data_IF_706269450520
#
_entry.id   IF_706269450520
#
_cell.length_a   1.000
_cell.length_b   1.000
_cell.length_c   1.000
_cell.angle_alpha   90.00
_cell.angle_beta   90.00
_cell.angle_gamma   90.00
#
_symmetry.space_group_name_H-M   'P 1'
#
loop_
_entity.id
_entity.type
_entity.pdbx_description
1 polymer ?
#
# COMPACT_ATOMS: atom_id res chain seq x y z
N UNK A 1 -11.14 -39.95 -19.87
CA UNK A 1 -11.82 -39.15 -18.96
C UNK A 1 -10.19 -38.84 -17.95
N UNK A 2 -9.80 -37.72 -18.19
CA UNK A 2 -8.70 -36.98 -17.08
C UNK A 2 -8.51 -35.99 -17.22
N UNK A 3 -9.46 -35.21 -16.21
CA UNK A 3 -9.48 -33.68 -16.21
C UNK A 3 -9.68 -33.21 -14.68
N UNK A 4 -10.27 -34.21 -13.41
CA UNK A 4 -10.58 -33.81 -12.25
C UNK A 4 -9.15 -33.76 -11.52
N UNK A 5 -7.71 -34.28 -11.82
CA UNK A 5 -6.75 -34.28 -11.04
C UNK A 5 -5.79 -32.65 -11.04
N UNK A 6 -5.79 -32.38 -12.72
CA UNK A 6 -4.91 -31.42 -13.22
C UNK A 6 -5.35 -30.08 -12.45
N UNK A 7 -7.00 -29.49 -12.49
CA UNK A 7 -7.26 -28.43 -11.63
C UNK A 7 -7.10 -28.43 -10.19
N UNK A 8 -7.04 -29.75 -9.32
CA UNK A 8 -6.87 -29.49 -8.19
C UNK A 8 -5.55 -29.67 -7.59
N UNK A 9 -4.68 -29.50 -8.37
CA UNK A 9 -3.10 -29.54 -7.68
C UNK A 9 -2.68 -28.36 -8.19
N UNK A 10 -3.62 -27.69 -9.15
CA UNK A 10 -3.11 -26.16 -9.67
C UNK A 10 -3.64 -25.32 -8.96
N UNK A 11 -5.06 -26.02 -8.16
CA UNK A 11 -5.25 -24.74 -7.18
C UNK A 11 -4.10 -25.06 -5.39
N UNK A 12 -3.95 -26.12 -5.66
CA UNK A 12 -3.14 -26.31 -4.43
C UNK A 12 -1.79 -25.72 -4.07
N UNK A 13 -1.25 -25.97 -5.66
CA UNK A 13 0.15 -24.78 -5.85
C UNK A 13 -0.39 -23.35 -5.91
N UNK A 14 -1.14 -22.78 -6.23
CA UNK A 14 -1.71 -21.42 -6.32
C UNK A 14 -1.17 -20.83 -4.95
N UNK A 15 -2.26 -21.77 -3.68
CA UNK A 15 -2.36 -21.58 -2.67
C UNK A 15 -1.26 -21.82 -1.49
N UNK A 16 -0.16 -22.58 -2.05
CA UNK A 16 1.19 -22.67 -1.05
C UNK A 16 1.71 -21.20 -2.11
N UNK A 17 1.78 -20.87 -2.80
CA UNK A 17 2.43 -19.35 -3.14
C UNK A 17 2.10 -18.39 -2.69
N UNK A 18 0.93 -17.99 -2.60
CA UNK A 18 -0.12 -17.36 -2.32
C UNK A 18 0.60 -17.22 -0.48
N UNK A 19 0.62 -17.73 0.03
CA UNK A 19 0.88 -18.49 1.71
C UNK A 19 2.84 -17.91 1.92
N UNK A 20 3.55 -18.32 0.67
CA UNK A 20 4.92 -18.35 1.25
C UNK A 20 5.18 -16.79 0.64
N UNK A 21 4.72 -16.19 -0.26
CA UNK A 21 4.88 -14.71 -0.98
C UNK A 21 4.05 -13.54 0.07
N UNK A 22 2.87 -14.27 1.17
CA UNK A 22 2.31 -13.23 2.14
C UNK A 22 3.29 -13.76 3.26
N UNK A 23 3.96 -14.84 3.59
CA UNK A 23 5.41 -14.77 4.65
C UNK A 23 6.20 -13.96 3.87
N UNK A 24 6.34 -14.13 3.05
CA UNK A 24 7.74 -13.34 2.73
C UNK A 24 7.39 -11.46 2.64
N UNK A 25 6.02 -11.17 2.20
CA UNK A 25 5.75 -9.88 2.40
C UNK A 25 6.02 -9.31 3.98
N UNK A 26 5.21 -10.24 4.55
CA UNK A 26 5.24 -9.85 6.16
C UNK A 26 6.40 -10.18 7.29
N UNK A 27 7.43 -10.61 6.51
CA UNK A 27 9.08 -11.15 7.19
C UNK A 27 10.18 -9.77 6.86
N UNK A 28 9.95 -9.90 5.26
CA UNK A 28 11.26 -9.72 4.78
C UNK A 28 11.15 -8.22 4.08
N UNK A 29 9.44 -7.60 4.52
CA UNK A 29 9.01 -6.53 3.98
C UNK A 29 8.91 -5.74 2.35
N UNK A 30 8.88 -7.45 1.72
CA UNK A 30 8.74 -7.12 0.22
C UNK A 30 7.42 -6.16 -0.03
N UNK A 31 7.44 -4.98 -0.81
CA UNK A 31 6.29 -4.50 -1.12
C UNK A 31 5.19 -4.39 -2.04
N UNK A 32 5.91 -5.59 -3.61
CA UNK A 32 5.81 -6.01 -4.18
C UNK A 32 5.15 -6.92 -4.47
N UNK A 33 4.31 -7.44 -4.58
CA UNK A 33 3.40 -8.56 -4.83
C UNK A 33 4.10 -9.31 -5.99
N UNK A 34 4.65 -8.58 -7.06
CA UNK A 34 4.35 -9.32 -8.11
C UNK A 34 6.27 -9.90 -8.27
N UNK A 35 7.17 -9.44 -7.03
CA UNK A 35 7.95 -9.45 -6.81
C UNK A 35 7.87 -10.88 -5.61
N UNK A 36 7.49 -11.07 -4.77
CA UNK A 36 6.85 -11.66 -3.36
C UNK A 36 6.49 -13.06 -4.35
N UNK A 37 5.24 -13.16 -4.94
CA UNK A 37 5.14 -14.18 -5.86
C UNK A 37 6.09 -15.33 -6.80
N UNK A 38 7.13 -14.44 -7.39
CA UNK A 38 8.13 -14.92 -7.97
C UNK A 38 9.24 -15.61 -7.40
N UNK A 39 10.03 -14.78 -6.06
CA UNK A 39 10.55 -15.77 -4.72
C UNK A 39 9.53 -16.33 -4.16
N UNK A 40 8.61 -16.28 -3.89
CA UNK A 40 7.68 -17.68 -3.54
C UNK A 40 8.04 -18.66 -4.48
N UNK A 41 7.90 -18.77 -5.74
CA UNK A 41 7.27 -19.64 -6.55
C UNK A 41 8.92 -20.50 -6.59
N UNK A 42 10.09 -19.38 -6.83
CA UNK A 42 11.26 -20.27 -6.92
C UNK A 42 11.94 -20.74 -5.55
N UNK A 43 11.74 -20.17 -4.38
CA UNK A 43 11.61 -20.79 -3.04
C UNK A 43 11.04 -22.29 -2.92
N UNK A 44 9.91 -22.41 -3.87
CA UNK A 44 9.20 -23.82 -4.04
C UNK A 44 9.24 -24.47 -4.73
N UNK A 45 10.99 -24.04 -5.83
CA UNK A 45 11.31 -24.76 -6.81
C UNK A 45 10.45 -25.64 -7.58
N UNK A 46 9.25 -24.61 -8.03
CA UNK A 46 8.13 -24.78 -9.10
C UNK A 46 8.93 -24.02 -10.19
N UNK A 47 8.46 -24.40 -11.46
CA UNK A 47 8.72 -24.34 -12.86
C UNK A 47 7.95 -22.33 -13.45
N UNK A 48 9.22 -21.93 -13.57
CA UNK A 48 8.42 -20.23 -14.04
C UNK A 48 7.38 -20.60 -14.96
N UNK A 49 6.98 -21.23 -15.31
CA UNK A 49 4.88 -21.31 -16.21
C UNK A 49 4.39 -21.50 -15.17
N UNK A 50 4.08 -21.92 -13.65
CA UNK A 50 3.62 -22.00 -12.93
C UNK A 50 2.60 -21.30 -12.84
N UNK A 51 1.03 -21.33 -13.09
CA UNK A 51 -0.04 -20.07 -12.41
C UNK A 51 0.19 -19.71 -11.05
N UNK A 52 0.48 -18.26 -11.20
CA UNK A 52 0.65 -17.49 -9.92
C UNK A 52 -0.81 -17.18 -9.33
N UNK A 53 -0.80 -16.96 -8.44
CA UNK A 53 -1.92 -16.53 -7.67
C UNK A 53 -2.25 -15.09 -7.83
N UNK A 54 -3.21 -14.73 -7.67
CA UNK A 54 -4.09 -13.47 -7.84
C UNK A 54 -3.62 -12.42 -6.47
N UNK A 55 -3.41 -11.27 -6.47
CA UNK A 55 -3.24 -10.34 -5.44
C UNK A 55 -3.59 -10.30 -4.07
N UNK A 56 -5.48 -10.76 -4.91
CA UNK A 56 -6.35 -10.84 -3.70
C UNK A 56 -6.02 -11.98 -2.61
N UNK A 57 -5.32 -13.17 -3.90
CA UNK A 57 -5.22 -14.68 -2.86
C UNK A 57 -3.74 -14.25 -2.04
N UNK A 58 -3.15 -13.34 -2.42
CA UNK A 58 -2.06 -13.39 -1.79
C UNK A 58 -2.35 -12.38 -0.37
N UNK A 59 -2.83 -11.32 -0.71
CA UNK A 59 -3.35 -10.71 0.25
C UNK A 59 -4.33 -10.95 1.43
N UNK A 60 -5.11 -12.25 1.33
CA UNK A 60 -5.83 -12.47 2.00
C UNK A 60 -5.31 -13.44 2.97
N UNK A 61 -4.24 -14.29 2.21
CA UNK A 61 -3.17 -15.39 3.49
C UNK A 61 -1.97 -14.26 4.32
N UNK A 62 -1.87 -13.04 3.34
CA UNK A 62 -1.14 -12.11 4.35
C UNK A 62 -1.57 -11.25 5.63
N UNK A 63 -2.89 -10.73 5.36
CA UNK A 63 -4.21 -10.65 6.32
C UNK A 63 -4.13 -11.86 7.60
N UNK A 64 -4.53 -13.05 6.98
CA UNK A 64 -4.39 -14.54 8.11
C UNK A 64 -3.44 -14.28 8.55
N UNK A 65 -1.84 -14.60 7.75
CA UNK A 65 -0.71 -14.61 8.32
C UNK A 65 -0.17 -13.53 9.87
N UNK A 66 -0.50 -11.85 9.28
CA UNK A 66 -0.57 -11.37 10.23
C UNK A 66 -1.13 -11.35 11.50
N UNK A 67 -2.40 -11.90 10.90
CA UNK A 67 -3.22 -11.74 12.42
C UNK A 67 -2.85 -12.92 13.30
N UNK A 68 -2.31 -14.21 12.72
CA UNK A 68 -1.84 -15.33 13.62
C UNK A 68 -0.40 -15.34 14.24
N UNK A 69 0.49 -14.44 13.91
CA UNK A 69 1.62 -14.51 13.84
C UNK A 69 2.03 -13.22 14.59
N UNK A 70 1.79 -11.94 14.36
CA UNK A 70 2.40 -10.38 14.38
C UNK A 70 1.11 -9.74 15.28
N UNK A 71 -0.05 -10.97 15.83
CA UNK A 71 -1.43 -9.96 16.63
C UNK A 71 -1.06 -8.61 16.67
N UNK A 72 -0.74 -7.99 18.01
CA UNK A 72 -0.85 -6.53 18.75
C UNK A 72 0.19 -6.13 18.53
N UNK A 73 1.28 -6.36 17.88
CA UNK A 73 2.48 -5.86 17.71
C UNK A 73 2.24 -5.25 16.05
N UNK A 74 1.76 -6.16 14.77
CA UNK A 74 1.09 -5.38 14.12
C UNK A 74 -0.24 -4.35 13.82
N UNK A 75 -0.90 -4.70 14.86
CA UNK A 75 -1.83 -3.68 15.43
C UNK A 75 -1.56 -2.26 15.26
N UNK A 76 -0.40 -2.42 16.31
CA UNK A 76 0.24 -1.17 16.95
C UNK A 76 1.04 -0.28 16.02
N UNK A 77 1.77 -0.75 15.16
CA UNK A 77 2.08 -0.73 14.29
C UNK A 77 1.49 0.15 13.15
N UNK A 78 0.32 -0.67 12.60
CA UNK A 78 -1.08 0.07 11.87
C UNK A 78 -1.19 1.25 12.78
N UNK A 79 -1.88 1.67 13.58
CA UNK A 79 -2.01 2.55 14.31
C UNK A 79 -0.83 4.21 14.23
N UNK A 80 0.30 3.16 14.74
CA UNK A 80 1.38 4.64 14.46
C UNK A 80 1.60 4.46 13.15
N UNK A 81 1.58 4.24 12.06
CA UNK A 81 1.75 4.92 10.54
C UNK A 81 0.52 5.97 10.62
N UNK A 82 -0.72 5.51 10.87
CA UNK A 82 -2.18 6.00 10.64
C UNK A 82 -1.99 7.28 11.15
N UNK A 83 -1.41 7.36 12.39
CA UNK A 83 -1.17 8.52 13.12
C UNK A 83 -0.76 9.53 12.40
N UNK A 84 0.56 8.92 11.82
CA UNK A 84 2.15 9.84 11.19
C UNK A 84 1.35 10.28 10.23
N UNK A 85 0.13 9.44 8.55
CA UNK A 85 -0.57 9.76 8.04
C UNK A 85 -1.16 11.10 8.21
N UNK A 86 -1.71 11.06 9.32
CA UNK A 86 -2.95 11.78 9.68
C UNK A 86 -2.52 13.29 10.04
N UNK A 87 -1.24 13.29 10.21
CA UNK A 87 -0.10 14.63 10.66
C UNK A 87 0.34 14.87 9.15
N UNK A 88 0.74 13.81 8.92
CA UNK A 88 0.90 14.70 7.18
C UNK A 88 -0.05 15.19 6.43
N UNK A 89 -1.15 14.37 6.23
CA UNK A 89 -2.42 15.11 5.62
C UNK A 89 -3.28 16.07 6.08
N UNK A 90 -2.54 16.78 7.49
CA UNK A 90 -3.52 17.96 8.04
C UNK A 90 -2.48 18.92 7.52
N UNK A 91 -1.13 18.91 7.30
CA UNK A 91 -0.19 19.56 7.04
C UNK A 91 -0.46 19.89 5.25
N UNK A 92 -0.62 18.99 4.93
CA UNK A 92 -1.00 19.10 2.95
C UNK A 92 -2.35 19.50 3.20
N UNK A 93 -3.62 19.58 3.55
CA UNK A 93 -5.01 19.83 3.55
C UNK A 93 -5.35 20.53 2.13
N UNK A 94 -4.57 21.95 2.05
CA UNK A 94 -4.94 22.27 0.93
C UNK A 94 -4.43 22.12 -0.38
N UNK A 95 -3.95 20.58 -0.38
CA UNK A 95 -3.52 19.89 -1.97
C UNK A 95 -4.63 18.53 -1.83
N UNK A 96 -5.83 18.43 -1.00
CA UNK A 96 -7.11 17.37 -0.94
C UNK A 96 -6.11 16.14 -1.13
N UNK A 97 -5.68 15.71 0.07
CA UNK A 97 -4.76 14.61 0.74
C UNK A 97 -5.89 13.09 0.94
N UNK A 98 -5.23 12.06 0.45
CA UNK A 98 -5.51 11.01 0.55
C UNK A 98 -4.55 9.78 0.87
N UNK A 99 -5.23 9.51 1.86
CA UNK A 99 -4.60 7.82 2.30
C UNK A 99 -4.65 6.73 1.50
N UNK A 100 -3.79 6.25 0.91
CA UNK A 100 -4.17 4.73 0.52
C UNK A 100 -3.32 3.86 0.24
N UNK A 101 -2.83 3.09 -0.35
CA UNK A 101 -2.13 1.69 0.20
C UNK A 101 -2.29 0.72 1.29
N UNK A 102 -1.33 -0.29 1.77
CA UNK A 102 -0.96 -0.77 2.78
C UNK A 102 -1.23 -0.41 4.04
N UNK A 103 -1.08 0.87 4.51
CA UNK A 103 -1.34 1.76 5.67
C UNK A 103 -2.84 1.43 5.40
N UNK A 104 -3.74 1.69 4.89
CA UNK A 104 -5.29 2.20 4.73
C UNK A 104 -5.82 0.64 4.45
N UNK A 105 -5.31 -0.52 3.96
CA UNK A 105 -5.63 -1.62 3.84
C UNK A 105 -5.30 -2.77 5.09
N UNK A 106 -4.57 -2.19 5.75
CA UNK A 106 -4.30 -2.86 7.21
C UNK A 106 -3.46 -4.01 7.27
N UNK A 107 -2.53 -4.04 5.97
CA UNK A 107 -1.57 -5.00 5.66
C UNK A 107 -0.25 -4.37 5.58
N UNK A 108 0.31 -3.31 6.08
CA UNK A 108 1.42 -2.36 6.14
C UNK A 108 2.62 -3.84 6.87
N UNK A 109 3.67 -4.12 6.36
CA UNK A 109 4.74 -4.67 7.10
C UNK A 109 5.59 -3.86 7.98
N UNK A 110 6.45 -4.16 8.19
CA UNK A 110 8.09 -3.57 9.05
C UNK A 110 8.46 -2.59 8.26
N UNK A 111 8.56 -2.49 7.28
CA UNK A 111 9.38 -1.77 6.02
C UNK A 111 8.40 -1.10 5.52
N UNK A 112 6.83 -1.15 5.49
CA UNK A 112 5.76 -0.15 4.47
C UNK A 112 6.17 1.25 4.88
N UNK A 113 5.93 1.76 3.74
CA UNK A 113 5.79 3.31 3.58
C UNK A 113 4.51 3.83 3.85
N UNK A 114 4.15 5.01 4.17
CA UNK A 114 2.81 5.88 4.19
C UNK A 114 2.78 5.95 2.55
N UNK A 115 1.73 5.54 2.01
CA UNK A 115 0.99 6.50 0.36
C UNK A 115 -0.02 7.64 0.84
N UNK A 116 0.42 9.13 0.45
CA UNK A 116 -0.29 9.70 0.60
C UNK A 116 -1.18 10.22 -1.42
N UNK A 117 -1.92 9.74 -1.56
CA UNK A 117 -2.71 10.83 -2.82
C UNK A 117 -2.50 12.38 -2.72
N UNK A 118 -2.01 13.12 -3.46
CA UNK A 118 -2.27 14.77 -3.66
C UNK A 118 -2.86 15.09 -4.63
N UNK A 119 -4.12 15.97 -4.88
CA UNK A 119 -4.52 16.12 -6.61
C UNK A 119 -4.46 17.76 -6.01
N UNK A 120 -3.37 18.58 -6.99
CA UNK A 120 -3.04 19.92 -7.26
C UNK A 120 -2.95 20.44 -9.20
N UNK A 121 -3.53 21.68 -9.07
CA UNK A 121 -2.90 22.13 -10.72
C UNK A 121 -1.47 22.12 -10.66
N UNK A 122 -0.32 21.74 -10.03
CA UNK A 122 0.98 21.40 -10.38
C UNK A 122 1.98 20.73 -9.29
N UNK A 123 2.76 19.75 -9.87
CA UNK A 123 3.50 19.58 -9.11
C UNK A 123 4.26 20.68 -8.11
N UNK A 124 5.05 21.25 -8.92
CA UNK A 124 5.64 22.56 -8.18
C UNK A 124 5.13 23.09 -7.24
N UNK A 125 3.70 23.36 -6.90
CA UNK A 125 3.06 24.07 -5.65
C UNK A 125 3.33 23.38 -4.26
N UNK A 126 3.63 21.75 -4.41
CA UNK A 126 3.53 20.89 -3.20
C UNK A 126 5.35 20.86 -2.49
N UNK A 127 6.19 21.11 -3.80
CA UNK A 127 7.59 21.33 -3.65
C UNK A 127 7.66 22.65 -2.95
N UNK A 128 7.21 23.42 -3.39
CA UNK A 128 7.01 24.98 -2.75
C UNK A 128 6.38 25.30 -1.60
N UNK A 129 5.98 24.34 -1.36
CA UNK A 129 5.06 24.29 -0.02
C UNK A 129 5.79 23.65 1.23
N UNK A 130 6.76 22.30 0.84
CA UNK A 130 7.32 21.91 1.33
C UNK A 130 8.72 22.71 1.72
N UNK A 131 9.61 23.28 0.64
CA UNK A 131 10.81 24.28 0.92
C UNK A 131 10.90 25.29 1.41
N UNK A 132 9.23 25.87 2.04
CA UNK A 132 8.72 26.92 2.45
C UNK A 132 8.70 26.38 3.73
N UNK A 133 8.46 25.28 4.04
CA UNK A 133 8.29 24.71 5.53
C UNK A 133 9.78 24.25 6.05
N UNK A 134 10.83 24.04 4.85
CA UNK A 134 12.57 23.81 5.57
C UNK A 134 12.33 21.88 5.79
N UNK A 135 11.22 21.38 4.75
CA UNK A 135 11.11 19.96 4.77
C UNK A 135 11.87 19.44 3.63
N UNK A 136 12.79 18.30 3.94
CA UNK A 136 13.84 17.89 3.20
C UNK A 136 12.70 16.80 1.99
N UNK A 137 13.06 16.32 0.81
CA UNK A 137 12.47 15.26 -0.17
C UNK A 137 13.16 15.07 -1.45
N UNK A 138 13.41 13.92 -1.27
CA UNK A 138 13.48 13.25 -2.70
C UNK A 138 12.57 12.78 -3.40
N UNK A 139 12.87 13.13 -4.63
CA UNK A 139 12.18 13.05 -5.99
C UNK A 139 12.32 11.16 -6.60
N UNK A 140 11.04 10.67 -6.54
CA UNK A 140 10.75 9.27 -6.55
C UNK A 140 10.20 8.90 -8.45
N UNK A 141 10.78 7.86 -8.80
CA UNK A 141 9.75 7.61 -10.13
C UNK A 141 8.18 7.07 -9.71
N UNK A 142 7.58 7.89 -10.47
CA UNK A 142 6.24 7.36 -10.27
C UNK A 142 5.89 6.05 -10.87
N UNK A 143 4.79 5.30 -9.92
CA UNK A 143 4.75 4.00 -10.42
C UNK A 143 3.52 3.94 -11.56
N UNK A 144 2.82 5.30 -11.42
CA UNK A 144 2.01 5.90 -12.45
C UNK A 144 2.54 6.61 -14.09
N UNK A 145 2.15 6.83 -14.99
CA UNK A 145 2.32 7.93 -16.14
C UNK A 145 1.47 9.07 -15.44
N UNK A 146 -0.01 8.57 -14.46
CA UNK A 146 -0.76 9.57 -14.74
C UNK A 146 -0.40 10.34 -13.27
N UNK A 147 0.52 9.89 -12.17
CA UNK A 147 1.35 10.62 -11.12
C UNK A 147 1.84 11.85 -11.87
N UNK A 148 2.13 13.06 -11.74
CA UNK A 148 3.12 14.16 -11.84
C UNK A 148 4.53 14.03 -11.40
N UNK A 149 4.56 13.79 -9.67
CA UNK A 149 5.65 13.38 -9.38
C UNK A 149 5.36 12.77 -8.13
N UNK A 150 6.41 12.35 -7.49
CA UNK A 150 6.42 11.03 -6.18
C UNK A 150 7.37 12.22 -5.71
N UNK A 151 7.16 12.63 -4.25
CA UNK A 151 8.13 13.51 -3.71
C UNK A 151 8.09 12.81 -2.38
N UNK A 152 9.17 11.85 -1.79
CA UNK A 152 9.53 11.12 -1.15
C UNK A 152 10.08 11.92 0.21
N UNK A 153 9.66 12.14 1.50
CA UNK A 153 9.73 12.44 2.85
C UNK A 153 10.83 11.38 3.77
N UNK A 154 11.85 11.46 4.35
CA UNK A 154 12.28 11.14 5.40
C UNK A 154 11.72 11.45 6.66
N UNK A 155 11.41 10.18 7.51
CA UNK A 155 10.74 10.30 8.61
C UNK A 155 11.02 9.26 9.96
N UNK A 156 11.41 9.26 10.73
CA UNK A 156 11.78 8.10 11.51
C UNK A 156 10.76 7.10 11.94
N UNK A 157 9.45 7.06 11.79
CA UNK A 157 8.31 6.12 11.68
C UNK A 157 8.44 5.52 10.31
N UNK A 158 8.75 5.74 9.01
CA UNK A 158 8.05 5.02 8.31
C UNK A 158 8.68 6.59 6.77
N UNK A 159 9.04 6.05 5.90
CA UNK A 159 9.17 6.87 4.18
C UNK A 159 7.79 7.03 4.09
N UNK A 160 7.56 8.63 3.69
CA UNK A 160 6.25 8.52 3.05
C UNK A 160 6.64 9.40 1.74
N UNK A 161 5.55 8.71 1.11
CA UNK A 161 5.26 9.08 -0.53
C UNK A 161 4.36 9.57 -0.59
N UNK A 162 4.67 10.86 -0.83
CA UNK A 162 3.26 11.92 -1.40
C UNK A 162 3.28 12.02 -2.97
N UNK A 163 2.55 11.12 -3.55
CA UNK A 163 2.18 11.33 -4.80
C UNK A 163 0.98 12.18 -5.87
N UNK A 164 1.76 13.01 -5.93
CA UNK A 164 1.06 14.12 -6.85
C UNK A 164 0.67 13.89 -8.20
N UNK A 165 -0.87 13.89 -8.03
CA UNK A 165 -1.54 14.45 -9.48
C UNK A 165 -2.18 15.06 -9.81
N UNK A 166 -2.30 15.53 -11.55
CA UNK A 166 -3.70 16.62 -11.53
C UNK A 166 -4.97 16.63 -10.86
N UNK A 167 -5.64 18.07 -10.86
CA UNK A 167 -6.42 18.28 -9.70
C UNK A 167 -7.91 17.22 -10.67
N UNK A 168 -7.68 17.06 -11.58
CA UNK A 168 -9.11 16.51 -12.44
C UNK A 168 -9.27 15.07 -11.88
N UNK A 169 -7.83 14.61 -11.85
CA UNK A 169 -7.99 13.16 -11.68
C UNK A 169 -8.49 12.62 -10.45
N UNK A 170 -8.91 13.85 -9.51
CA UNK A 170 -9.08 13.62 -8.02
C UNK A 170 -10.90 12.66 -7.83
N UNK A 171 -11.45 13.16 -9.40
CA UNK A 171 -12.78 12.52 -9.51
C UNK A 171 -12.49 10.78 -10.06
N UNK A 172 -11.39 10.44 -10.53
CA UNK A 172 -10.92 9.52 -11.07
C UNK A 172 -10.99 8.26 -10.76
N UNK A 173 -12.07 7.02 -10.31
CA UNK A 173 -11.29 5.39 -10.24
C UNK A 173 -10.43 4.74 -10.14
N UNK A 174 -9.23 5.21 -9.56
CA UNK A 174 -8.05 4.27 -9.53
C UNK A 174 -8.30 2.67 -9.19
N UNK A 175 -7.45 2.28 -10.52
CA UNK A 175 -7.65 0.67 -10.64
C UNK A 175 -5.95 -0.15 -9.86
N UNK A 176 -6.35 -1.13 -9.40
CA UNK A 176 -4.84 -2.07 -9.70
C UNK A 176 -4.85 -2.52 -10.50
N UNK A 177 -3.68 -3.39 -10.56
CA UNK A 177 -3.28 -4.35 -11.95
C UNK A 177 -4.16 -5.61 -11.80
N UNK A 178 -4.95 -5.79 -11.11
CA UNK A 178 -5.86 -6.79 -11.05
C UNK A 178 -7.50 -6.35 -11.31
N UNK A 179 -7.47 -4.69 -12.06
CA UNK A 179 -8.88 -4.33 -12.02
C UNK A 179 -9.70 -4.00 -10.82
N UNK A 180 -9.17 -4.08 -9.71
CA UNK A 180 -10.04 -3.65 -8.32
C UNK A 180 -10.03 -2.23 -7.88
N UNK A 181 -10.71 -1.98 -7.31
CA UNK A 181 -10.86 -0.06 -7.27
C UNK A 181 -10.12 -0.23 -5.85
N UNK A 182 -8.93 0.68 -6.12
CA UNK A 182 -7.80 0.95 -5.53
C UNK A 182 -8.52 1.85 -4.03
N UNK A 183 -8.61 1.08 -2.92
CA UNK A 183 -8.91 2.60 -2.02
C UNK A 183 -8.22 3.26 -1.60
N UNK A 184 -9.38 4.44 -1.17
CA UNK A 184 -7.90 5.73 -1.29
C UNK A 184 -9.48 6.57 0.18
N UNK A 185 -9.07 7.06 1.49
CA UNK A 185 -9.67 7.91 2.28
C UNK A 185 -9.30 9.09 2.39
N UNK A 186 -10.04 10.26 2.86
CA UNK A 186 -9.64 11.41 3.36
C UNK A 186 -9.49 11.12 4.88
N UNK A 187 -8.72 12.71 5.42
CA UNK A 187 -8.48 12.53 6.42
C UNK A 187 -9.81 12.18 7.73
N UNK A 188 -10.62 12.87 7.21
CA UNK A 188 -12.30 12.85 7.51
C UNK A 188 -12.89 11.26 8.42
N UNK A 189 -12.94 10.97 7.18
CA UNK A 189 -12.96 9.25 6.92
C UNK A 189 -11.96 8.20 7.69
N UNK A 190 -10.59 8.59 7.99
CA UNK A 190 -10.26 7.89 8.26
C UNK A 190 -10.47 7.49 10.06
N UNK A 191 -10.75 6.65 10.19
CA UNK A 191 -11.04 6.10 11.90
C UNK A 191 -9.67 5.10 11.97
N UNK A 192 -9.10 5.38 13.67
CA UNK A 192 -7.88 4.62 14.21
C UNK A 192 -8.59 4.90 15.22
N UNK A 193 -7.87 4.33 16.34
CA UNK A 193 -7.97 4.20 17.89
C UNK A 193 -7.32 5.82 18.64
N UNK A 194 -8.14 6.52 19.35
CA UNK A 194 -7.70 7.66 19.53
C UNK A 194 -7.85 8.96 18.83
N UNK A 195 -8.05 8.63 17.65
CA UNK A 195 -8.56 9.83 16.43
C UNK A 195 -10.13 9.60 16.82
N UNK A 196 -10.81 9.91 17.68
CA UNK A 196 -12.73 10.52 17.48
C UNK A 196 -12.41 11.62 16.00
N UNK A 197 -12.84 11.37 15.31
CA UNK A 197 -12.82 12.07 13.86
C UNK A 197 -13.86 13.76 14.47
N UNK A 198 -13.23 14.88 14.42
CA UNK A 198 -14.06 15.49 14.93
C UNK A 198 -15.35 15.70 14.08
N UNK A 199 -16.33 15.55 15.22
CA UNK A 199 -17.32 16.03 14.86
C UNK A 199 -17.60 17.44 14.20
N UNK A 200 -17.51 17.88 13.27
CA UNK A 200 -17.95 19.22 13.26
C UNK A 200 -19.71 19.43 13.38
N UNK A 201 -19.45 20.24 14.57
CA UNK A 201 -21.08 20.95 15.30
C UNK A 201 -21.44 22.02 13.94
#
# INVERSE_FOLDING_TARGET
MPHRHDTSNTTQQKALIANTAARLIAESGISDYSLAKRKALHALGLPEGTHLPENAEVEAELRTYQRLFQGDEHAERINQLRRKACEIMEVMQKFNPYLTGSVLDGTAGRYAEIDIQLFTDSAKDVEIFLLNRRVDFAHSTPRSDRAEAVLTLNDEVAAINLIVYPRFEERIVFKTRDGRVRQRVRLDALVYPGHEGLKTL
#
